data_IF_250614201181
#
_entry.id   IF_250614201181
#
_cell.length_a   1.000
_cell.length_b   1.000
_cell.length_c   1.000
_cell.angle_alpha   90.00
_cell.angle_beta   90.00
_cell.angle_gamma   90.00
#
_symmetry.space_group_name_H-M   'P 1'
#
loop_
_entity.id
_entity.type
_entity.pdbx_description
1 polymer ?
#
# COMPACT_ATOMS: atom_id res chain seq x y z
N UNK A 1 2.64 14.01 2.46
CA UNK A 1 1.66 15.40 3.23
C UNK A 1 1.09 15.28 4.12
N UNK A 2 1.09 15.75 4.87
CA UNK A 2 -0.29 15.93 6.73
C UNK A 2 -1.05 16.48 6.21
N UNK A 3 -2.48 15.27 6.38
CA UNK A 3 -4.00 15.71 6.31
C UNK A 3 -3.81 16.63 7.78
N UNK A 4 -4.98 17.42 7.39
CA UNK A 4 -5.11 18.50 8.39
C UNK A 4 -5.87 17.47 9.69
N UNK A 5 -5.23 17.08 11.16
CA UNK A 5 -5.91 16.55 12.15
C UNK A 5 -7.62 15.94 12.07
N UNK A 6 -8.16 17.38 12.34
CA UNK A 6 -9.56 16.92 12.36
C UNK A 6 -10.24 16.34 10.59
N UNK A 7 -9.52 16.01 9.54
CA UNK A 7 -10.15 15.80 8.39
C UNK A 7 -9.48 14.07 8.26
N UNK A 8 -8.54 13.93 8.91
CA UNK A 8 -7.51 12.50 8.60
C UNK A 8 -8.39 11.50 8.35
N UNK A 9 -8.82 11.24 9.40
CA UNK A 9 -9.89 10.05 9.64
C UNK A 9 -10.92 9.82 9.12
N UNK A 10 -11.31 11.17 8.42
CA UNK A 10 -12.37 10.79 7.61
C UNK A 10 -11.93 11.06 5.98
N UNK A 11 -11.12 11.35 5.96
CA UNK A 11 -10.25 11.68 4.16
C UNK A 11 -9.67 9.90 4.03
N UNK A 12 -8.68 9.54 4.62
CA UNK A 12 -8.33 7.89 4.71
C UNK A 12 -9.32 7.14 4.77
N UNK A 13 -10.32 7.05 5.47
CA UNK A 13 -11.88 6.43 5.19
C UNK A 13 -12.31 6.81 4.26
N UNK A 14 -12.50 7.62 3.70
CA UNK A 14 -13.38 7.88 2.31
C UNK A 14 -12.33 7.00 0.70
N UNK A 15 -10.99 7.30 1.26
CA UNK A 15 -9.90 6.54 0.53
C UNK A 15 -9.92 5.23 0.09
N UNK A 16 -10.03 4.49 1.39
CA UNK A 16 -10.46 3.32 2.18
C UNK A 16 -11.72 2.65 1.07
N UNK A 17 -12.70 3.40 1.51
CA UNK A 17 -14.16 3.30 0.38
C UNK A 17 -13.93 3.28 -1.31
N UNK A 18 -12.89 3.90 -1.43
CA UNK A 18 -13.07 4.22 -3.10
C UNK A 18 -11.77 2.97 -3.50
N UNK A 19 -11.12 2.84 -2.89
CA UNK A 19 -10.34 1.18 -3.12
C UNK A 19 -11.05 0.25 -3.61
N UNK A 20 -12.26 -0.09 -3.16
CA UNK A 20 -13.05 -0.94 -3.12
C UNK A 20 -14.41 -0.80 -4.30
N UNK A 21 -14.03 0.32 -5.07
CA UNK A 21 -14.95 0.36 -6.12
C UNK A 21 -14.70 -0.12 -7.17
N UNK A 22 -15.39 -0.89 -8.29
CA UNK A 22 -15.54 -1.59 -8.97
C UNK A 22 -14.67 -0.89 -10.49
N UNK A 23 -15.23 0.37 -10.68
CA UNK A 23 -14.49 1.23 -11.74
C UNK A 23 -12.64 1.50 -11.48
N UNK A 24 -11.54 0.40 -11.85
CA UNK A 24 -10.24 1.08 -12.12
C UNK A 24 -9.68 2.35 -11.80
N UNK A 25 -10.58 3.14 -12.49
CA UNK A 25 -10.16 4.59 -12.41
C UNK A 25 -10.10 5.23 -10.76
N UNK A 26 -11.07 5.01 -10.22
CA UNK A 26 -11.40 5.20 -8.99
C UNK A 26 -10.28 4.50 -8.07
N UNK A 27 -10.11 3.05 -7.40
CA UNK A 27 -9.15 2.69 -7.48
C UNK A 27 -7.67 3.13 -7.55
N UNK A 28 -7.53 3.30 -9.07
CA UNK A 28 -6.39 4.23 -9.21
C UNK A 28 -5.90 5.76 -8.59
N UNK A 29 -7.35 6.49 -8.60
CA UNK A 29 -7.17 7.36 -7.65
C UNK A 29 -6.65 7.44 -5.88
N UNK A 30 -7.76 6.66 -5.60
CA UNK A 30 -7.18 6.09 -4.02
C UNK A 30 -5.78 5.55 -3.77
N UNK A 31 -5.39 4.70 -4.99
CA UNK A 31 -4.13 3.81 -4.60
C UNK A 31 -2.88 5.06 -4.60
N UNK A 32 -3.39 5.89 -5.71
CA UNK A 32 -1.85 6.91 -6.07
C UNK A 32 -2.01 7.83 -4.42
N UNK A 33 -2.92 8.39 -3.60
CA UNK A 33 -3.22 9.41 -2.72
C UNK A 33 -2.60 8.67 -1.50
N UNK A 34 -3.30 7.24 -0.95
CA UNK A 34 -2.90 6.73 -0.07
C UNK A 34 -1.17 6.75 0.08
N UNK A 35 -0.69 5.81 -1.56
CA UNK A 35 0.95 6.18 -1.69
C UNK A 35 1.39 7.50 -1.56
N UNK A 36 0.63 8.63 -1.47
CA UNK A 36 1.21 9.72 -1.14
C UNK A 36 1.07 10.36 0.41
N UNK A 37 0.21 10.04 1.31
CA UNK A 37 -0.11 9.94 2.29
C UNK A 37 0.45 9.36 3.19
N UNK A 38 1.00 7.82 2.91
CA UNK A 38 1.72 7.32 3.33
C UNK A 38 3.14 7.55 3.41
N UNK A 39 3.55 9.10 3.07
CA UNK A 39 4.67 8.87 2.87
C UNK A 39 4.92 9.97 4.11
N UNK A 40 4.27 10.69 4.76
CA UNK A 40 3.98 11.58 6.40
C UNK A 40 3.78 10.24 7.38
N UNK A 41 4.59 10.41 8.22
CA UNK A 41 4.15 9.26 9.56
C UNK A 41 2.98 9.31 10.45
N UNK A 42 2.27 11.18 10.29
CA UNK A 42 1.42 11.61 10.73
C UNK A 42 0.21 10.79 9.87
N UNK A 43 -0.04 10.01 9.14
CA UNK A 43 -1.15 9.51 8.69
C UNK A 43 -1.54 8.03 9.27
N UNK A 44 -0.27 7.54 9.25
CA UNK A 44 -0.13 6.41 8.95
C UNK A 44 -0.94 5.28 10.53
N UNK A 45 -1.11 6.10 11.84
CA UNK A 45 -2.39 5.29 12.45
C UNK A 45 -3.79 4.92 11.66
N UNK A 46 -4.07 6.06 10.87
CA UNK A 46 -5.65 5.86 10.29
C UNK A 46 -5.45 5.05 8.94
N UNK A 47 -4.43 4.99 8.68
CA UNK A 47 -3.45 4.04 7.25
C UNK A 47 -3.79 2.40 7.63
N UNK A 48 -2.90 2.24 8.64
CA UNK A 48 -2.89 1.04 9.18
C UNK A 48 -4.37 0.81 10.09
N UNK A 49 -5.16 1.33 10.76
CA UNK A 49 -6.34 1.30 11.08
C UNK A 49 -7.09 0.24 10.19
N UNK A 50 -7.66 -0.92 11.11
CA UNK A 50 -8.63 -1.80 10.15
C UNK A 50 -8.55 -1.72 8.74
N UNK A 51 -8.60 -3.22 8.28
CA UNK A 51 -8.73 -3.69 6.81
C UNK A 51 -7.71 -3.29 5.58
N UNK A 52 -6.38 -3.11 6.70
CA UNK A 52 -4.99 -3.19 6.35
C UNK A 52 -4.69 -4.30 4.88
N UNK A 53 -4.74 -5.72 5.43
CA UNK A 53 -4.66 -6.54 4.66
C UNK A 53 -5.34 -6.88 3.45
N UNK A 54 -6.88 -6.18 3.66
CA UNK A 54 -7.89 -6.10 2.30
C UNK A 54 -8.10 -5.23 1.63
N UNK A 55 -7.01 -3.91 1.93
CA UNK A 55 -6.48 -3.00 1.00
C UNK A 55 -5.55 -2.83 0.51
N UNK A 56 -4.37 -3.69 1.10
CA UNK A 56 -3.21 -4.09 0.53
C UNK A 56 -3.56 -4.90 -1.08
N UNK A 57 -4.32 -6.35 -0.51
CA UNK A 57 -4.88 -7.00 -2.05
C UNK A 57 -5.60 -6.34 -2.75
N UNK A 58 -6.18 -5.70 -2.48
CA UNK A 58 -7.08 -5.12 -3.35
C UNK A 58 -6.54 -4.83 -4.48
N UNK A 59 -4.98 -3.57 -4.36
CA UNK A 59 -4.20 -3.22 -4.89
C UNK A 59 -3.13 -3.78 -5.60
N UNK A 60 -2.77 -4.54 -5.03
CA UNK A 60 -1.38 -5.55 -5.50
C UNK A 60 -1.97 -7.22 -6.55
N UNK A 61 -3.01 -7.13 -6.09
CA UNK A 61 -3.56 -8.31 -7.01
C UNK A 61 -4.63 -7.49 -8.11
N UNK A 62 -4.82 -6.49 -8.27
CA UNK A 62 -5.08 -5.20 -9.10
C UNK A 62 -4.76 -6.29 -10.70
N UNK A 63 -5.61 -5.95 -12.12
CA UNK A 63 -5.18 -5.93 -13.15
C UNK A 63 -4.52 -5.06 -13.73
N UNK A 64 -4.82 -3.85 -13.04
CA UNK A 64 -4.27 -2.93 -13.71
C UNK A 64 -2.90 -2.91 -12.99
N UNK A 65 -1.83 -2.57 -13.69
CA UNK A 65 -0.13 -2.62 -13.33
C UNK A 65 0.25 -1.43 -12.65
N UNK A 66 -0.36 -0.28 -13.05
CA UNK A 66 -0.24 1.19 -12.34
C UNK A 66 -1.14 0.71 -10.68
N UNK A 67 -2.06 0.20 -10.74
CA UNK A 67 -2.88 0.32 -8.96
C UNK A 67 -1.67 -0.63 -8.53
N UNK A 68 -1.23 -1.72 -8.72
CA UNK A 68 -0.50 -2.37 -8.15
C UNK A 68 0.59 -1.68 -8.04
N UNK A 69 1.19 -0.99 -8.58
CA UNK A 69 2.31 0.06 -8.35
C UNK A 69 2.63 0.73 -7.21
N UNK A 70 1.16 1.29 -7.02
CA UNK A 70 1.11 2.64 -6.16
C UNK A 70 0.82 0.90 -4.59
N UNK A 71 0.10 0.37 -5.06
CA UNK A 71 -0.33 -0.63 -4.09
C UNK A 71 1.31 -0.85 -3.24
N UNK A 72 1.96 -1.38 -4.19
CA UNK A 72 3.91 -1.61 -3.66
C UNK A 72 4.43 -0.48 -2.85
N UNK A 73 4.11 0.90 -3.69
CA UNK A 73 4.99 2.04 -3.15
C UNK A 73 4.04 2.33 -1.78
N UNK A 74 2.91 2.22 -1.61
CA UNK A 74 2.14 2.07 -0.61
C UNK A 74 2.78 1.33 0.85
N UNK A 75 3.15 0.23 0.85
CA UNK A 75 3.36 -0.48 1.61
C UNK A 75 4.92 -0.26 1.95
N UNK A 76 5.47 0.10 0.98
CA UNK A 76 6.71 0.39 1.08
C UNK A 76 7.06 1.58 1.80
N UNK A 77 6.53 2.68 1.60
CA UNK A 77 6.26 4.29 2.31
C UNK A 77 6.01 4.43 3.88
N UNK A 78 4.89 2.78 4.13
CA UNK A 78 4.60 2.86 5.29
C UNK A 78 5.41 1.93 6.02
N UNK A 79 6.53 1.18 5.39
CA UNK A 79 7.76 0.74 6.17
C UNK A 79 8.72 1.14 6.23
N UNK A 80 9.21 2.17 5.16
CA UNK A 80 9.92 3.07 5.36
C UNK A 80 10.09 4.15 6.29
N UNK A 81 8.70 5.07 6.38
CA UNK A 81 8.25 5.93 7.15
C UNK A 81 7.83 5.50 8.59
N UNK A 82 7.62 4.12 8.76
CA UNK A 82 6.42 3.63 9.93
C UNK A 82 7.41 3.87 10.91
N UNK A 83 7.08 3.96 11.98
CA UNK A 83 7.19 3.61 13.64
C UNK A 83 7.12 1.83 13.16
N UNK A 84 7.78 1.07 14.28
CA UNK A 84 7.66 0.13 14.55
C UNK A 84 6.19 -0.60 14.64
N UNK A 85 5.38 -0.14 15.11
CA UNK A 85 3.81 -0.54 14.91
C UNK A 85 3.39 -0.40 13.94
N UNK A 86 3.65 0.29 12.82
CA UNK A 86 3.21 0.53 11.55
C UNK A 86 3.96 -0.76 10.50
N UNK A 87 5.31 -0.89 10.93
CA UNK A 87 6.07 -1.77 10.21
C UNK A 87 5.84 -3.55 10.87
N UNK A 88 5.88 -3.62 11.83
CA UNK A 88 4.72 -4.77 12.15
C UNK A 88 3.22 -4.87 12.01
N UNK A 89 2.87 -4.05 11.54
CA UNK A 89 1.36 -3.76 11.14
C UNK A 89 1.95 -4.58 9.32
N UNK A 90 2.44 -3.38 8.61
CA UNK A 90 2.42 -3.92 7.20
C UNK A 90 2.88 -5.77 7.11
N UNK A 91 3.82 -5.96 7.91
CA UNK A 91 4.72 -7.28 8.10
C UNK A 91 3.39 -7.98 8.31
N UNK A 92 2.58 -7.83 8.55
CA UNK A 92 1.59 -9.14 9.10
C UNK A 92 0.58 -9.00 8.18
N UNK A 93 0.30 -8.10 7.37
CA UNK A 93 -1.02 -7.96 6.48
C UNK A 93 -0.23 -8.06 4.96
N UNK A 94 0.98 -7.80 4.73
CA UNK A 94 1.46 -7.82 3.21
C UNK A 94 1.88 -9.46 3.10
N UNK A 95 1.04 -10.01 2.43
CA UNK A 95 0.95 -11.57 1.71
C UNK A 95 2.54 -11.37 0.78
N UNK A 96 3.75 -11.93 1.83
CA UNK A 96 5.05 -11.92 0.62
C UNK A 96 5.23 -13.05 -0.27
N UNK A 97 3.98 -13.95 -0.49
CA UNK A 97 4.07 -14.78 -1.48
C UNK A 97 3.41 -14.20 -2.57
N UNK A 98 2.61 -13.54 -2.70
CA UNK A 98 2.32 -12.81 -3.52
C UNK A 98 3.05 -11.82 -4.14
N UNK A 99 3.64 -10.47 -3.04
CA UNK A 99 4.84 -10.27 -3.62
C UNK A 99 5.90 -10.66 -4.48
N UNK A 100 6.30 -11.98 -4.47
CA UNK A 100 7.20 -12.64 -5.09
C UNK A 100 6.76 -13.64 -6.05
N UNK A 101 5.30 -13.67 -6.15
CA UNK A 101 3.86 -13.92 -7.30
C UNK A 101 4.62 -12.91 -8.59
N UNK A 102 4.19 -11.63 -8.14
CA UNK A 102 4.56 -10.33 -8.68
C UNK A 102 5.78 -10.28 -9.43
N UNK A 103 6.78 -10.61 -8.89
CA UNK A 103 8.56 -10.52 -9.22
C UNK A 103 8.38 -11.90 -10.68
N UNK A 104 8.17 -12.62 -10.26
CA UNK A 104 8.09 -13.65 -11.09
C UNK A 104 7.41 -13.60 -12.50
N UNK A 105 6.39 -13.32 -12.23
CA UNK A 105 5.36 -12.97 -13.53
C UNK A 105 5.86 -11.74 -14.90
N UNK A 106 5.91 -13.03 -16.23
CA UNK A 106 6.39 -11.69 -17.15
C UNK A 106 5.29 -11.14 -17.63
N UNK A 107 4.06 -10.83 -16.92
CA UNK A 107 3.35 -9.73 -17.49
C UNK A 107 3.66 -8.55 -16.42
N UNK A 108 4.55 -8.28 -15.54
CA UNK A 108 4.37 -7.41 -14.36
C UNK A 108 5.97 -6.55 -15.24
N UNK A 109 5.26 -5.03 -15.18
CA UNK A 109 6.22 -4.27 -15.76
C UNK A 109 8.18 -4.55 -14.95
N UNK A 110 9.08 -3.74 -15.42
CA UNK A 110 10.12 -3.93 -14.89
C UNK A 110 10.42 -2.72 -13.48
N UNK A 111 9.60 -2.22 -13.54
CA UNK A 111 9.59 -1.13 -12.59
C UNK A 111 8.64 -1.28 -11.47
N UNK A 112 7.30 -2.20 -11.66
CA UNK A 112 6.87 -2.89 -10.60
C UNK A 112 7.79 -4.40 -9.79
N UNK A 113 8.37 -4.42 -10.47
CA UNK A 113 9.15 -5.56 -10.54
C UNK A 113 9.85 -4.97 -9.48
N UNK A 114 11.03 -4.50 -9.50
CA UNK A 114 11.78 -3.21 -8.54
C UNK A 114 11.36 -3.05 -7.37
N UNK A 115 9.93 -2.58 -7.86
CA UNK A 115 9.20 -1.95 -6.30
C UNK A 115 8.96 -3.45 -5.59
N UNK A 116 8.21 -4.11 -5.85
CA UNK A 116 8.74 -5.73 -5.20
C UNK A 116 9.24 -6.50 -5.11
N UNK A 117 10.40 -6.36 -5.25
CA UNK A 117 12.12 -7.18 -4.67
C UNK A 117 12.35 -6.58 -3.33
N UNK A 118 12.51 -5.17 -3.65
CA UNK A 118 12.54 -4.43 -2.56
C UNK A 118 11.57 -4.12 -1.55
N UNK A 119 10.02 -4.59 -1.90
CA UNK A 119 9.29 -4.76 -0.29
C UNK A 119 9.30 -5.87 0.01
N UNK A 120 9.82 -7.30 -0.67
CA UNK A 120 10.48 -8.42 -0.33
C UNK A 120 11.67 -8.49 0.35
N UNK A 121 12.05 -7.81 0.01
CA UNK A 121 13.70 -7.73 1.37
C UNK A 121 13.26 -7.27 2.27
N UNK A 122 12.74 -5.72 2.56
CA UNK A 122 12.33 -5.18 3.59
C UNK A 122 11.17 -6.03 4.94
N UNK A 123 10.29 -6.99 3.76
CA UNK A 123 9.82 -7.72 4.62
C UNK A 123 10.58 -8.32 5.53
N UNK A 124 11.32 -9.13 5.16
CA UNK A 124 12.70 -9.81 5.25
C UNK A 124 13.27 -9.22 6.78
N UNK A 125 13.71 -8.47 6.83
CA UNK A 125 14.44 -7.43 7.49
C UNK A 125 13.88 -7.44 9.09
N UNK A 126 12.57 -6.76 9.04
CA UNK A 126 11.78 -6.33 10.23
C UNK A 126 11.81 -7.26 11.27
N UNK A 127 12.18 -7.56 12.34
CA UNK A 127 11.81 -8.18 13.38
C UNK A 127 10.66 -8.44 14.45
#
# INVERSE_FOLDING_TARGET
MKVPDQFRSSVIRVLKELAQDQDDKIIYVSAIVLSWLAECPDNHSDIISDDLSSLIDRFILNANLHIIDYGLIMALNLLNYGNETTQLKVKQNVSQNTVRELIQDENTEEWAILTAELLDEWLCTIS
#
